data_IF_887528602655
#
_entry.id   IF_887528602655
#
_cell.length_a   1.000
_cell.length_b   1.000
_cell.length_c   1.000
_cell.angle_alpha   90.00
_cell.angle_beta   90.00
_cell.angle_gamma   90.00
#
_symmetry.space_group_name_H-M   'P 1'
#
loop_
_entity.id
_entity.type
_entity.pdbx_description
1 polymer ?
#
# COMPACT_ATOMS: atom_id res chain seq x y z
N UNK A 1 -0.51 -12.08 -56.67
CA UNK A 1 -0.53 -12.88 -55.68
C UNK A 1 0.11 -11.83 -54.22
N UNK A 2 -1.02 -11.97 -53.58
CA UNK A 2 -0.92 -11.29 -52.54
C UNK A 2 0.41 -11.44 -51.50
N UNK A 3 1.54 -10.45 -51.30
CA UNK A 3 2.38 -10.94 -49.88
C UNK A 3 2.01 -10.05 -48.94
N UNK A 4 1.40 -10.97 -48.12
CA UNK A 4 0.42 -10.33 -46.37
C UNK A 4 1.99 -8.78 -45.69
N UNK A 5 1.28 -7.88 -45.62
CA UNK A 5 2.01 -7.13 -44.82
C UNK A 5 1.84 -7.60 -43.61
N UNK A 6 2.22 -8.31 -42.62
CA UNK A 6 1.89 -8.36 -41.38
C UNK A 6 2.99 -7.39 -40.57
N UNK A 7 2.23 -6.43 -40.25
CA UNK A 7 2.99 -5.27 -39.19
C UNK A 7 2.90 -5.99 -37.74
N UNK A 8 3.96 -6.56 -36.83
CA UNK A 8 3.87 -6.95 -35.54
C UNK A 8 3.99 -5.75 -34.67
N UNK A 9 3.13 -5.17 -34.14
CA UNK A 9 2.58 -4.41 -33.25
C UNK A 9 3.35 -4.50 -31.87
N UNK A 10 4.43 -3.78 -32.45
CA UNK A 10 5.51 -3.23 -30.48
C UNK A 10 4.34 -2.71 -29.78
N UNK A 11 4.08 -3.52 -28.70
CA UNK A 11 3.62 -3.16 -27.23
C UNK A 11 4.48 -2.03 -26.94
N UNK A 12 4.11 -0.80 -26.83
CA UNK A 12 4.99 0.24 -26.00
C UNK A 12 4.53 0.00 -24.65
N UNK A 13 5.71 -0.32 -24.03
CA UNK A 13 6.00 -0.69 -22.19
C UNK A 13 6.14 0.69 -21.76
N UNK A 14 4.94 1.49 -21.49
CA UNK A 14 5.17 2.83 -20.78
C UNK A 14 4.73 2.84 -19.29
N UNK A 15 5.96 2.36 -18.40
CA UNK A 15 6.50 3.30 -17.15
C UNK A 15 7.40 2.52 -16.34
N UNK A 16 8.29 3.58 -16.81
CA UNK A 16 9.91 2.36 -15.31
C UNK A 16 9.49 3.36 -14.33
N UNK A 17 8.37 2.85 -13.14
CA UNK A 17 9.09 3.30 -11.68
C UNK A 17 9.81 1.67 -11.25
N UNK A 18 11.13 1.63 -11.65
CA UNK A 18 12.02 0.58 -10.93
C UNK A 18 11.45 0.16 -9.69
N UNK A 19 10.85 -1.00 -9.72
CA UNK A 19 9.83 -1.39 -8.21
C UNK A 19 11.84 -1.82 -7.66
N UNK A 20 11.93 -0.81 -6.74
CA UNK A 20 13.08 -1.29 -5.77
C UNK A 20 12.30 -2.29 -4.69
N UNK A 21 12.63 -4.11 -5.12
CA UNK A 21 12.05 -5.03 -3.83
C UNK A 21 12.63 -4.81 -3.01
N UNK A 22 12.07 -4.42 -1.70
CA UNK A 22 12.34 -4.26 -0.61
C UNK A 22 12.63 -5.99 -0.01
N UNK A 23 13.75 -5.65 1.11
CA UNK A 23 13.76 -7.08 2.15
C UNK A 23 13.22 -6.65 3.51
N UNK A 24 11.99 -7.72 4.02
CA UNK A 24 11.97 -7.74 5.05
C UNK A 24 11.78 -9.21 5.83
N UNK A 25 11.14 -9.67 7.03
CA UNK A 25 10.70 -10.51 7.70
C UNK A 25 9.02 -10.56 7.81
N UNK A 26 8.69 -11.90 8.26
CA UNK A 26 7.85 -12.00 8.29
C UNK A 26 7.56 -13.39 8.86
N UNK A 27 6.05 -13.61 9.55
CA UNK A 27 5.84 -15.16 10.08
C UNK A 27 5.66 -16.01 8.94
N UNK A 28 6.36 -17.56 9.04
CA UNK A 28 6.35 -18.25 8.35
C UNK A 28 5.45 -18.43 7.41
N UNK A 29 4.18 -18.67 8.41
CA UNK A 29 2.66 -18.65 8.47
C UNK A 29 1.95 -17.62 7.30
N UNK A 30 2.16 -16.56 7.38
CA UNK A 30 2.04 -15.76 6.26
C UNK A 30 3.67 -15.40 5.35
N UNK A 31 4.50 -16.14 4.81
CA UNK A 31 5.03 -15.72 4.02
C UNK A 31 4.69 -16.69 2.72
N UNK A 32 3.89 -16.04 2.04
CA UNK A 32 3.14 -16.26 0.99
C UNK A 32 3.50 -15.79 -0.52
N UNK A 33 4.05 -15.75 -1.38
CA UNK A 33 3.72 -14.97 -2.24
C UNK A 33 2.22 -14.78 -2.78
N UNK A 34 2.02 -13.41 -3.16
CA UNK A 34 1.08 -12.66 -3.26
C UNK A 34 -0.21 -11.97 -2.65
N UNK A 35 0.75 -12.59 -0.98
CA UNK A 35 0.03 -12.05 0.57
C UNK A 35 0.28 -10.11 0.03
N UNK A 36 -0.09 -9.73 0.58
CA UNK A 36 -0.79 -8.26 0.88
C UNK A 36 -0.97 -7.79 1.98
N UNK A 37 -0.28 -7.37 2.76
CA UNK A 37 -0.26 -6.54 4.08
C UNK A 37 0.11 -5.24 4.18
N UNK A 38 0.31 -4.64 5.62
CA UNK A 38 0.60 -3.27 5.82
C UNK A 38 1.09 -3.68 7.07
N UNK A 39 2.46 -2.91 6.71
CA UNK A 39 3.26 -2.73 8.07
C UNK A 39 2.89 -1.96 8.82
N UNK A 40 2.81 -2.03 10.37
CA UNK A 40 2.64 -1.38 11.40
C UNK A 40 3.84 -0.97 11.96
N UNK A 41 4.89 -1.06 11.81
CA UNK A 41 6.18 -1.03 12.74
C UNK A 41 6.51 -1.90 13.60
N UNK A 42 7.71 -1.37 14.92
CA UNK A 42 8.46 -2.28 15.51
C UNK A 42 7.36 -2.67 16.89
N UNK A 43 7.21 -3.90 17.26
CA UNK A 43 6.72 -4.43 19.15
C UNK A 43 7.57 -3.59 19.87
N UNK A 44 6.78 -3.86 21.34
CA UNK A 44 7.43 -3.49 22.54
C UNK A 44 8.61 -4.68 22.56
N UNK A 45 8.13 -6.01 22.05
CA UNK A 45 9.16 -7.24 22.51
C UNK A 45 10.42 -7.26 21.12
N UNK A 46 10.51 -5.92 20.10
CA UNK A 46 11.44 -5.85 19.18
C UNK A 46 12.61 -5.30 19.81
N UNK A 47 12.85 -4.28 21.15
CA UNK A 47 14.31 -3.68 20.86
C UNK A 47 15.42 -4.33 20.95
N UNK A 48 15.22 -5.60 21.58
CA UNK A 48 16.59 -6.29 21.93
C UNK A 48 16.45 -7.00 20.71
N UNK A 49 15.70 -7.65 19.69
CA UNK A 49 16.09 -8.63 18.75
C UNK A 49 17.59 -7.97 17.30
N UNK A 50 18.01 -8.91 17.31
CA UNK A 50 19.61 -8.53 16.56
C UNK A 50 19.14 -8.54 15.22
N UNK A 51 18.30 -8.78 14.30
CA UNK A 51 18.02 -8.55 13.29
C UNK A 51 17.11 -7.54 12.81
N UNK A 52 16.28 -6.81 14.04
CA UNK A 52 15.03 -5.75 13.96
C UNK A 52 14.67 -4.92 12.44
N UNK A 53 16.03 -4.56 11.96
CA UNK A 53 16.36 -3.72 10.83
C UNK A 53 16.25 -4.06 9.93
N UNK A 54 16.44 -5.56 9.76
CA UNK A 54 15.14 -5.97 8.51
C UNK A 54 14.57 -5.83 8.51
N UNK A 55 13.30 -6.42 9.68
CA UNK A 55 12.22 -6.69 9.86
C UNK A 55 11.14 -5.02 9.81
N UNK A 56 12.53 -4.42 9.96
CA UNK A 56 11.89 -2.36 9.94
C UNK A 56 12.27 -1.60 8.88
N UNK A 57 12.76 -2.81 7.47
CA UNK A 57 12.93 -1.81 6.42
C UNK A 57 12.22 -1.33 5.30
N UNK A 58 10.55 -1.36 5.95
CA UNK A 58 9.39 -0.72 5.65
C UNK A 58 9.24 0.48 6.49
N UNK A 59 8.04 1.07 5.55
CA UNK A 59 7.26 2.47 6.10
C UNK A 59 6.15 2.06 6.68
N UNK A 60 6.06 2.41 8.11
CA UNK A 60 4.74 2.11 8.94
C UNK A 60 3.72 2.59 7.90
N UNK A 61 2.66 1.96 8.29
CA UNK A 61 1.35 2.45 7.55
C UNK A 61 1.09 2.45 5.81
N UNK A 62 2.05 1.91 5.21
CA UNK A 62 2.10 1.52 4.00
C UNK A 62 1.80 -0.32 3.57
N UNK A 63 1.18 0.05 2.71
CA UNK A 63 0.54 -1.64 1.91
C UNK A 63 1.79 -2.46 1.72
N UNK A 64 2.11 -3.13 1.32
CA UNK A 64 3.14 -4.11 0.51
C UNK A 64 2.92 -5.38 0.38
N UNK A 65 2.83 -6.00 -1.16
CA UNK A 65 2.53 -7.33 -1.29
C UNK A 65 3.78 -8.25 -1.61
N UNK A 66 3.91 -9.20 -0.93
CA UNK A 66 5.12 -9.95 -1.26
C UNK A 66 5.23 -10.95 -2.62
N UNK A 67 6.78 -10.35 -2.91
CA UNK A 67 7.26 -10.92 -4.62
C UNK A 67 7.67 -11.84 -4.52
N UNK A 68 8.23 -12.39 -3.44
CA UNK A 68 9.27 -13.55 -3.27
C UNK A 68 9.68 -14.11 -1.90
N UNK A 69 9.23 -15.08 -1.60
CA UNK A 69 9.82 -15.97 0.09
C UNK A 69 11.28 -16.44 -0.40
N UNK A 70 11.93 -16.21 0.83
CA UNK A 70 13.37 -17.05 0.70
C UNK A 70 13.34 -18.33 1.78
N UNK A 71 14.19 -19.10 1.34
CA UNK A 71 14.35 -20.54 2.40
C UNK A 71 15.51 -19.82 3.79
N UNK A 72 15.54 -18.27 4.01
CA UNK A 72 16.28 -18.03 5.07
C UNK A 72 15.11 -17.85 6.28
N UNK A 73 14.85 -18.72 7.10
CA UNK A 73 14.19 -18.66 8.51
C UNK A 73 15.11 -17.83 9.41
N UNK A 74 14.08 -17.12 10.66
CA UNK A 74 15.24 -16.77 11.70
C UNK A 74 13.97 -16.75 13.00
N UNK A 75 14.71 -16.84 14.35
CA UNK A 75 13.85 -17.16 15.46
C UNK A 75 13.22 -15.93 15.43
N UNK A 76 11.77 -15.61 15.75
CA UNK A 76 10.85 -14.69 16.39
C UNK A 76 9.48 -14.65 17.06
N UNK A 77 10.24 -14.88 18.37
CA UNK A 77 8.69 -15.23 19.64
C UNK A 77 7.54 -13.98 19.47
N UNK A 78 7.64 -12.92 18.46
CA UNK A 78 6.47 -12.08 18.26
C UNK A 78 5.41 -12.83 17.35
N UNK A 79 5.90 -14.01 16.31
CA UNK A 79 5.44 -14.25 15.35
C UNK A 79 4.69 -15.58 15.74
N UNK A 80 3.73 -16.35 15.16
CA UNK A 80 2.87 -17.79 15.55
C UNK A 80 4.31 -18.34 14.80
N UNK A 81 4.37 -19.56 15.23
CA UNK A 81 5.47 -20.97 15.57
C UNK A 81 7.31 -20.32 15.83
N UNK A 82 7.10 -18.87 15.86
CA UNK A 82 8.36 -18.23 16.93
C UNK A 82 9.65 -18.32 15.95
N UNK A 83 8.98 -17.87 14.40
CA UNK A 83 9.60 -17.97 13.22
C UNK A 83 9.66 -17.05 12.42
N UNK A 84 10.28 -16.53 11.51
CA UNK A 84 10.42 -15.44 10.73
C UNK A 84 10.96 -16.05 9.16
N UNK A 85 10.32 -15.79 8.27
CA UNK A 85 11.10 -16.34 6.94
C UNK A 85 11.32 -14.41 6.38
N UNK A 86 12.83 -14.48 5.54
CA UNK A 86 13.09 -13.36 4.82
C UNK A 86 11.99 -13.46 3.70
N UNK A 87 11.59 -12.39 3.58
CA UNK A 87 10.75 -11.88 2.27
C UNK A 87 11.28 -10.63 1.25
N UNK A 88 10.90 -10.92 -0.25
CA UNK A 88 10.92 -9.62 -1.04
C UNK A 88 9.63 -8.79 -0.71
N UNK A 89 9.40 -7.67 -0.88
CA UNK A 89 8.40 -6.87 -1.30
C UNK A 89 8.02 -5.75 -1.92
N UNK A 90 7.19 -5.31 -2.75
CA UNK A 90 6.84 -4.26 -3.56
C UNK A 90 6.01 -3.61 -2.74
N UNK A 91 6.25 -2.21 -2.67
CA UNK A 91 5.02 -1.48 -1.91
C UNK A 91 3.88 -1.16 -3.13
N UNK A 92 2.37 -0.87 -2.90
CA UNK A 92 1.48 -0.94 -3.36
C UNK A 92 1.26 0.23 -3.24
N UNK A 93 0.53 0.84 -4.65
CA UNK A 93 -0.52 2.19 -4.62
C UNK A 93 -1.29 2.60 -3.36
N UNK A 94 -1.01 3.74 -2.63
CA UNK A 94 -2.31 4.28 -1.60
C UNK A 94 -3.41 4.68 -1.74
N UNK A 95 -4.99 4.07 -1.76
CA UNK A 95 -6.02 4.99 -2.06
C UNK A 95 -6.76 5.18 -1.20
N UNK A 96 -7.24 6.67 -1.09
CA UNK A 96 -7.97 7.49 -0.28
C UNK A 96 -9.36 7.71 -0.71
N UNK A 97 -10.63 7.91 -0.13
CA UNK A 97 -11.38 8.11 -0.12
C UNK A 97 -11.61 10.30 0.35
N UNK A 98 -11.68 11.07 -0.64
CA UNK A 98 -11.89 12.06 -0.34
C UNK A 98 -12.92 13.08 -0.77
N UNK A 99 -13.83 14.10 -0.04
CA UNK A 99 -14.80 14.78 -0.49
C UNK A 99 -14.24 15.52 -2.11
N UNK A 100 -15.02 15.50 -3.09
CA UNK A 100 -14.80 16.19 -4.21
C UNK A 100 -14.97 17.82 -3.54
N UNK A 101 -13.76 18.55 -4.27
CA UNK A 101 -13.75 20.27 -3.88
C UNK A 101 -12.66 20.87 -4.97
N UNK A 102 -12.58 21.78 -4.28
CA UNK A 102 -11.53 23.18 -5.50
C UNK A 102 -9.67 22.00 -5.22
N UNK A 103 -9.77 21.94 -4.05
CA UNK A 103 -8.53 21.58 -3.54
C UNK A 103 -7.97 20.19 -4.36
N UNK A 104 -8.96 19.12 -4.80
CA UNK A 104 -8.78 17.97 -5.38
C UNK A 104 -8.36 17.87 -6.96
N UNK A 105 -6.82 17.95 -7.09
CA UNK A 105 -6.47 17.96 -8.03
C UNK A 105 -5.28 17.55 -8.27
N UNK A 106 -5.10 16.69 -9.13
CA UNK A 106 -3.48 16.25 -9.79
C UNK A 106 -2.56 16.80 -9.30
N UNK A 107 -1.54 16.43 -8.72
CA UNK A 107 -0.39 17.80 -8.23
C UNK A 107 -0.47 18.13 -7.19
N UNK A 108 -1.65 18.03 -6.63
CA UNK A 108 -1.91 19.21 -5.14
C UNK A 108 -1.11 18.36 -4.14
N UNK A 109 -0.87 19.54 -2.60
CA UNK A 109 -0.42 18.70 -1.84
C UNK A 109 -1.57 19.14 -0.78
N UNK A 110 -1.99 17.67 -0.22
CA UNK A 110 -3.59 18.05 0.91
C UNK A 110 -2.82 17.27 2.32
N UNK A 111 -3.09 17.73 3.11
CA UNK A 111 -2.64 17.39 4.41
C UNK A 111 -3.93 16.66 4.87
N UNK A 112 -4.12 15.33 4.92
CA UNK A 112 -4.86 14.42 5.51
C UNK A 112 -5.71 14.58 6.78
N UNK A 113 -7.17 14.14 6.50
CA UNK A 113 -8.00 14.32 7.86
C UNK A 113 -8.76 13.59 7.66
N UNK A 114 -9.41 13.10 8.69
CA UNK A 114 -10.19 11.66 9.10
C UNK A 114 -11.56 12.61 8.63
N UNK A 115 -12.86 11.99 8.22
CA UNK A 115 -14.13 11.83 7.74
C UNK A 115 -14.68 11.83 9.15
N UNK A 116 -14.55 11.26 9.90
CA UNK A 116 -15.32 10.87 10.78
C UNK A 116 -16.80 10.31 10.70
N UNK A 117 -16.53 9.46 9.87
CA UNK A 117 -17.70 8.77 8.96
C UNK A 117 -18.75 7.71 10.10
N UNK A 118 -19.34 7.85 11.00
CA UNK A 118 -20.12 6.84 11.66
C UNK A 118 -21.23 5.53 11.26
N UNK A 119 -21.06 5.74 9.73
CA UNK A 119 -21.91 4.53 8.66
C UNK A 119 -20.83 3.10 8.75
N UNK A 120 -20.72 2.83 10.03
CA UNK A 120 -19.69 1.44 10.19
C UNK A 120 -20.14 0.43 8.99
N UNK A 121 -20.98 0.07 8.12
CA UNK A 121 -21.71 -1.03 7.36
C UNK A 121 -21.32 -0.51 6.21
N UNK A 122 -20.56 0.98 5.94
CA UNK A 122 -19.61 1.71 4.36
C UNK A 122 -18.86 0.73 3.97
N UNK A 123 -18.45 0.32 2.95
CA UNK A 123 -17.66 -0.59 2.49
C UNK A 123 -16.66 0.37 1.75
N UNK A 124 -16.44 1.43 2.22
CA UNK A 124 -15.47 2.63 2.02
C UNK A 124 -15.07 2.88 3.42
N UNK A 125 -15.53 2.98 4.86
CA UNK A 125 -15.48 3.67 6.07
C UNK A 125 -13.17 3.75 5.81
N UNK A 126 -13.19 2.58 5.78
CA UNK A 126 -11.73 2.73 6.15
C UNK A 126 -10.63 3.80 5.81
N UNK A 127 -11.44 3.96 4.33
CA UNK A 127 -10.55 4.82 3.49
C UNK A 127 -11.02 6.49 3.71
N UNK A 128 -12.27 6.35 4.11
CA UNK A 128 -12.86 7.96 4.18
C UNK A 128 -12.41 8.23 5.82
N UNK A 129 -12.36 7.44 7.00
CA UNK A 129 -12.03 7.55 7.60
C UNK A 129 -10.20 7.96 8.49
N UNK A 130 -9.77 7.15 7.32
CA UNK A 130 -7.85 7.30 6.46
C UNK A 130 -7.57 6.24 8.18
N UNK A 131 -8.34 5.54 8.55
CA UNK A 131 -7.80 4.78 9.63
C UNK A 131 -6.36 4.12 10.12
N UNK A 132 -5.53 4.11 8.95
CA UNK A 132 -4.52 3.15 8.80
C UNK A 132 -3.27 4.54 8.25
N UNK A 133 -3.73 5.59 8.44
CA UNK A 133 -2.95 7.03 8.01
C UNK A 133 -2.94 7.91 9.28
N UNK A 134 -1.91 8.67 9.46
CA UNK A 134 -1.89 9.36 10.32
C UNK A 134 -2.42 10.63 10.16
N UNK A 135 -3.29 10.87 10.86
CA UNK A 135 -3.82 12.35 11.01
C UNK A 135 -2.89 13.89 10.74
N UNK A 136 -3.19 14.65 10.15
CA UNK A 136 -2.16 15.58 9.52
C UNK A 136 -0.94 15.37 8.70
N UNK A 137 -1.01 13.79 8.44
CA UNK A 137 0.14 13.93 7.02
C UNK A 137 -0.51 14.22 6.06
N UNK A 138 0.97 14.80 5.42
CA UNK A 138 0.59 15.73 4.07
C UNK A 138 1.32 14.25 2.62
N UNK A 139 0.34 14.41 1.87
CA UNK A 139 0.36 13.99 0.76
C UNK A 139 0.10 14.56 -0.72
N UNK A 140 0.54 13.53 -1.72
CA UNK A 140 0.50 14.89 -3.02
C UNK A 140 -0.43 13.77 -3.62
N UNK A 141 -1.57 14.95 -4.16
CA UNK A 141 -2.99 13.78 -5.09
C UNK A 141 -1.84 13.12 -6.80
N UNK A 142 -1.40 12.29 -6.70
CA UNK A 142 -1.40 11.49 -8.13
C UNK A 142 -2.35 11.53 -9.05
N UNK A 143 -3.20 10.83 -8.95
CA UNK A 143 -4.38 10.71 -9.56
C UNK A 143 -5.80 10.66 -9.06
N UNK A 144 -6.82 11.61 -9.62
CA UNK A 144 -7.89 11.67 -8.77
C UNK A 144 -9.28 10.86 -10.19
N UNK A 145 -9.67 9.68 -9.33
CA UNK A 145 -10.59 8.66 -9.77
C UNK A 145 -11.63 8.52 -10.09
N UNK A 146 -12.62 7.68 -10.18
CA UNK A 146 -14.46 7.94 -9.86
C UNK A 146 -14.94 8.03 -8.61
N UNK A 147 -15.99 8.27 -9.06
CA UNK A 147 -16.73 8.78 -7.61
C UNK A 147 -17.40 7.50 -7.22
N UNK A 148 -17.28 7.70 -5.71
CA UNK A 148 -17.67 6.60 -4.84
C UNK A 148 -19.37 7.06 -4.78
N UNK A 149 -19.92 5.63 -4.68
CA UNK A 149 -21.02 5.75 -3.93
C UNK A 149 -20.91 6.06 -2.43
N UNK A 150 -21.39 7.21 -2.04
CA UNK A 150 -21.46 7.22 -0.42
C UNK A 150 -22.91 7.14 0.39
N UNK A 151 -22.86 5.98 1.18
CA UNK A 151 -24.91 5.57 1.39
C UNK A 151 -25.08 6.98 2.21
N UNK A 152 -23.95 7.80 2.62
CA UNK A 152 -25.03 9.59 3.08
C UNK A 152 -24.91 10.70 2.13
N UNK A 153 -24.78 10.11 0.95
CA UNK A 153 -24.78 11.23 -0.07
C UNK A 153 -23.59 11.86 -0.41
N UNK A 154 -22.69 11.86 0.43
CA UNK A 154 -21.44 12.78 -0.10
C UNK A 154 -20.95 12.62 -1.68
N UNK A 155 -20.59 13.42 -1.86
CA UNK A 155 -19.63 13.96 -3.15
C UNK A 155 -18.32 13.53 -3.19
N UNK A 156 -17.93 11.81 -2.65
CA UNK A 156 -17.20 11.15 -2.74
C UNK A 156 -15.91 10.88 -4.17
N UNK A 157 -14.91 10.86 -4.28
CA UNK A 157 -13.79 10.31 -5.23
C UNK A 157 -12.54 9.84 -4.52
N UNK A 158 -12.18 8.78 -5.11
CA UNK A 158 -11.04 7.72 -5.17
C UNK A 158 -10.03 8.53 -5.46
N UNK A 159 -9.06 8.56 -5.00
CA UNK A 159 -7.94 9.05 -4.98
C UNK A 159 -6.62 8.23 -4.93
N UNK A 160 -5.46 8.30 -5.50
CA UNK A 160 -4.21 7.82 -5.45
C UNK A 160 -3.54 8.38 -5.40
N UNK A 161 -2.55 8.41 -3.43
CA UNK A 161 -1.81 9.83 -3.14
C UNK A 161 -0.05 8.83 -3.25
N UNK A 162 0.48 10.18 -2.98
CA UNK A 162 1.84 9.92 -2.88
C UNK A 162 2.06 10.48 -1.81
N UNK A 163 2.86 9.47 -0.34
CA UNK A 163 3.45 10.25 0.61
C UNK A 163 4.64 11.40 0.46
N UNK A 164 4.80 12.31 0.82
CA UNK A 164 5.91 12.76 1.37
C UNK A 164 7.12 12.13 2.01
#
# INVERSE_FOLDING_TARGET
MLRKRLSKLRASSETGVGIMAKISLIGIDLAKEGLEFRFVGPLVGCAECRIKNVCFNLEPGRKYRITKVRDKENPCFVYDQDKVSTIEVEELPEYVNLQAGRKLQEGSSVTMKSMDCDHFTCPHIETCNLIHMREGSKVTIKKVEEKIECPKGYNMKRVLVNFH
#
